data_IF_472716173108
#
_entry.id   IF_472716173108
#
_cell.length_a   1.000
_cell.length_b   1.000
_cell.length_c   1.000
_cell.angle_alpha   90.00
_cell.angle_beta   90.00
_cell.angle_gamma   90.00
#
_symmetry.space_group_name_H-M   'P 1'
#
loop_
_entity.id
_entity.type
_entity.pdbx_description
1 polymer ?
#
# COMPACT_ATOMS: atom_id res chain seq x y z
N UNK A 1 8.67 38.98 -8.38
CA UNK A 1 7.85 37.60 -9.68
C UNK A 1 6.43 37.40 -8.98
N UNK A 2 5.34 38.30 -9.06
CA UNK A 2 3.91 37.85 -9.04
C UNK A 2 3.82 36.61 -9.54
N UNK A 3 3.58 35.39 -8.52
CA UNK A 3 2.57 34.06 -8.64
C UNK A 3 1.43 34.80 -8.73
N UNK A 4 1.27 33.99 -9.81
CA UNK A 4 -0.01 33.64 -10.61
C UNK A 4 -1.08 32.54 -9.70
N UNK A 5 -1.40 32.99 -8.17
CA UNK A 5 -2.44 32.13 -7.57
C UNK A 5 -3.50 31.47 -8.54
N UNK A 6 -3.23 30.04 -9.45
CA UNK A 6 -4.29 29.98 -9.89
C UNK A 6 -5.40 29.65 -8.93
N UNK A 7 -6.72 29.70 -9.00
CA UNK A 7 -8.04 28.80 -8.65
C UNK A 7 -7.74 27.41 -8.52
N UNK A 8 -7.08 26.74 -7.74
CA UNK A 8 -6.85 25.25 -8.05
C UNK A 8 -8.22 24.36 -7.87
N UNK A 9 -9.81 24.94 -7.03
CA UNK A 9 -10.96 25.04 -6.71
C UNK A 9 -11.64 25.50 -6.62
N UNK A 10 -12.79 25.58 -7.91
CA UNK A 10 -13.42 26.43 -8.37
C UNK A 10 -14.49 27.07 -6.66
N UNK A 11 -14.46 26.69 -5.80
CA UNK A 11 -15.13 26.34 -4.66
C UNK A 11 -14.70 25.90 -3.41
N UNK A 12 -14.63 26.33 -2.28
CA UNK A 12 -14.60 25.21 -0.91
C UNK A 12 -15.65 25.54 0.25
N UNK A 13 -15.84 24.51 0.51
CA UNK A 13 -17.09 24.60 1.41
C UNK A 13 -16.82 24.36 2.63
N UNK A 14 -17.23 24.58 3.86
CA UNK A 14 -16.81 24.46 5.71
C UNK A 14 -17.48 23.80 6.20
N UNK A 15 -16.99 22.75 7.18
CA UNK A 15 -17.70 21.96 7.99
C UNK A 15 -18.06 22.52 9.31
N UNK A 16 -18.97 21.75 9.92
CA UNK A 16 -19.75 22.31 11.18
C UNK A 16 -19.04 21.52 12.38
N UNK A 17 -18.39 22.54 13.32
CA UNK A 17 -17.42 21.41 14.10
C UNK A 17 -18.10 19.97 14.85
N UNK A 18 -19.31 19.54 14.94
CA UNK A 18 -19.40 18.32 15.51
C UNK A 18 -19.98 17.45 14.39
N UNK A 19 -19.63 17.84 12.34
CA UNK A 19 -19.14 16.82 11.37
C UNK A 19 -18.05 16.93 11.38
N UNK A 20 -16.97 17.70 11.87
CA UNK A 20 -15.67 17.31 11.90
C UNK A 20 -15.07 16.31 13.07
N UNK A 21 -15.77 16.52 14.38
CA UNK A 21 -15.71 15.26 15.32
C UNK A 21 -15.98 14.27 14.41
N UNK A 22 -17.38 14.61 14.17
CA UNK A 22 -17.32 12.74 13.48
C UNK A 22 -16.58 12.55 12.20
N UNK A 23 -16.15 13.24 11.31
CA UNK A 23 -14.72 12.62 10.60
C UNK A 23 -13.60 12.23 11.65
N UNK A 24 -13.36 12.63 12.29
CA UNK A 24 -12.58 12.38 13.19
C UNK A 24 -12.36 11.06 14.29
N UNK A 25 -13.96 10.74 14.71
CA UNK A 25 -14.29 9.92 15.33
C UNK A 25 -14.06 8.57 14.68
N UNK A 26 -14.67 8.57 13.40
CA UNK A 26 -14.94 7.63 12.14
C UNK A 26 -13.89 7.17 11.09
N UNK A 27 -13.13 8.15 10.95
CA UNK A 27 -12.30 8.30 9.70
C UNK A 27 -10.66 8.08 10.20
N UNK A 28 -10.47 9.20 10.84
CA UNK A 28 -9.24 9.70 11.70
C UNK A 28 -8.56 8.61 12.92
N UNK A 29 -9.55 8.60 13.91
CA UNK A 29 -9.07 8.01 14.83
C UNK A 29 -9.16 5.90 14.52
N UNK A 30 -10.09 5.64 14.09
CA UNK A 30 -10.30 4.31 13.34
C UNK A 30 -8.86 3.72 12.74
N UNK A 31 -8.35 4.44 11.98
CA UNK A 31 -7.15 4.92 10.73
C UNK A 31 -6.01 4.42 12.16
N UNK A 32 -5.86 5.69 12.74
CA UNK A 32 -5.06 5.47 13.09
C UNK A 32 -4.60 4.62 14.80
N UNK A 33 -6.30 3.96 15.04
CA UNK A 33 -6.16 2.36 16.00
C UNK A 33 -6.00 1.71 15.42
N UNK A 34 -6.60 1.00 14.08
CA UNK A 34 -6.16 0.10 13.39
C UNK A 34 -4.27 -0.02 13.28
N UNK A 35 -3.15 1.13 13.57
CA UNK A 35 -1.86 1.21 13.23
C UNK A 35 -1.88 1.39 12.27
N UNK A 36 -1.13 2.63 11.94
CA UNK A 36 -0.50 2.79 10.50
C UNK A 36 0.32 2.69 9.78
N UNK A 37 1.20 2.11 10.32
CA UNK A 37 2.80 1.13 9.93
C UNK A 37 2.72 -0.26 9.63
N UNK A 38 2.41 -0.89 11.17
CA UNK A 38 2.14 -2.24 11.58
C UNK A 38 0.63 -2.09 12.19
N UNK A 39 0.07 -3.23 11.47
CA UNK A 39 -1.46 -3.09 11.61
C UNK A 39 -1.72 -4.22 13.14
N UNK A 40 -2.58 -4.01 14.47
CA UNK A 40 -3.11 -4.54 15.49
C UNK A 40 -4.02 -5.48 15.32
N UNK A 41 -3.87 -7.02 15.23
CA UNK A 41 -4.48 -7.70 14.81
C UNK A 41 -6.12 -7.82 15.64
N UNK A 42 -5.53 -7.44 16.70
CA UNK A 42 -7.36 -7.15 17.74
C UNK A 42 -8.02 -6.21 17.25
N UNK A 43 -7.43 -5.16 17.02
CA UNK A 43 -8.15 -3.87 16.17
C UNK A 43 -8.41 -3.98 14.76
N UNK A 44 -7.21 -4.94 14.11
CA UNK A 44 -8.41 -5.02 12.72
C UNK A 44 -9.65 -6.31 12.80
N UNK A 45 -9.40 -7.23 13.73
CA UNK A 45 -10.42 -8.10 14.16
C UNK A 45 -12.04 -7.33 14.17
N UNK A 46 -11.59 -6.74 14.99
CA UNK A 46 -12.65 -5.30 15.90
C UNK A 46 -13.19 -4.66 14.24
N UNK A 47 -12.70 -4.09 14.32
CA UNK A 47 -12.76 -3.41 12.88
C UNK A 47 -14.10 -4.07 11.31
N UNK A 48 -13.45 -5.45 11.37
CA UNK A 48 -14.31 -6.08 10.39
C UNK A 48 -15.25 -5.94 11.11
N UNK A 49 -15.27 -7.07 12.49
CA UNK A 49 -16.80 -7.17 13.18
C UNK A 49 -17.49 -5.87 13.36
N UNK A 50 -17.23 -5.16 13.41
CA UNK A 50 -17.80 -3.75 13.30
C UNK A 50 -18.16 -2.67 12.52
N UNK A 51 -17.43 -3.18 11.33
CA UNK A 51 -17.74 -2.95 10.08
C UNK A 51 -17.00 -1.48 9.89
N UNK A 52 -16.01 -0.76 10.06
CA UNK A 52 -15.51 0.73 10.60
C UNK A 52 -15.60 1.11 9.37
N UNK A 53 -14.63 0.49 8.17
CA UNK A 53 -14.79 1.26 6.94
C UNK A 53 -15.90 1.52 5.96
N UNK A 54 -16.59 1.03 6.06
CA UNK A 54 -17.99 1.45 5.71
C UNK A 54 -19.12 1.79 6.40
N UNK A 55 -18.95 2.33 7.48
CA UNK A 55 -19.26 3.03 8.66
C UNK A 55 -18.78 4.86 8.17
N UNK A 56 -17.40 4.53 7.62
CA UNK A 56 -15.92 5.88 7.74
C UNK A 56 -17.10 6.06 6.15
N UNK A 57 -17.36 4.95 4.69
CA UNK A 57 -17.66 5.66 3.79
C UNK A 57 -19.00 6.14 3.89
N UNK A 58 -20.48 5.69 4.80
CA UNK A 58 -21.40 6.06 4.77
C UNK A 58 -21.04 7.63 5.48
N UNK A 59 -20.08 8.02 5.95
CA UNK A 59 -20.15 9.43 6.56
C UNK A 59 -19.66 10.30 6.00
N UNK A 60 -18.72 9.96 4.68
CA UNK A 60 -18.57 11.13 3.33
C UNK A 60 -19.38 10.91 3.05
N UNK A 61 -20.56 10.07 2.41
CA UNK A 61 -21.54 10.19 1.59
C UNK A 61 -22.79 11.41 2.31
N UNK A 62 -22.66 11.10 3.76
CA UNK A 62 -23.52 12.05 3.88
C UNK A 62 -22.77 13.63 4.22
N UNK A 63 -21.36 13.98 4.01
CA UNK A 63 -21.23 14.97 4.10
C UNK A 63 -21.13 15.29 2.76
N UNK A 64 -21.09 14.87 1.47
CA UNK A 64 -20.68 14.97 0.44
C UNK A 64 -22.52 15.05 -0.23
N UNK A 65 -23.29 15.02 0.24
CA UNK A 65 -25.23 15.35 0.48
C UNK A 65 -25.30 16.51 1.15
N UNK A 66 -24.60 16.60 2.58
CA UNK A 66 -24.89 17.98 2.96
C UNK A 66 -24.60 19.20 2.35
N UNK A 67 -23.07 18.95 2.25
CA UNK A 67 -22.46 20.30 1.40
C UNK A 67 -22.06 20.29 0.28
N UNK A 68 -22.29 19.03 -0.61
CA UNK A 68 -22.34 19.65 -1.61
C UNK A 68 -20.52 18.31 -2.13
N UNK A 69 -20.19 18.40 -3.15
CA UNK A 69 -19.19 17.90 -4.17
C UNK A 69 -17.85 18.37 -3.84
N UNK A 70 -17.74 19.83 -3.67
CA UNK A 70 -16.28 20.50 -3.37
C UNK A 70 -15.63 19.90 -2.31
N UNK A 71 -14.32 20.43 -2.15
CA UNK A 71 -13.45 20.45 -1.08
C UNK A 71 -14.37 20.67 0.55
N UNK A 72 -14.40 19.77 1.47
CA UNK A 72 -14.39 20.35 2.88
C UNK A 72 -13.70 20.55 3.63
N UNK A 73 -13.55 22.23 4.09
CA UNK A 73 -13.16 22.29 4.85
C UNK A 73 -13.10 22.33 6.60
N UNK A 74 -12.15 21.02 7.09
CA UNK A 74 -12.18 20.97 8.33
C UNK A 74 -11.74 21.84 9.02
N UNK A 75 -12.33 22.63 10.01
CA UNK A 75 -11.49 23.56 11.03
C UNK A 75 -11.02 22.85 12.45
N UNK A 76 -9.79 21.62 11.74
CA UNK A 76 -9.18 21.15 12.94
C UNK A 76 -8.10 22.42 13.74
N UNK A 77 -8.38 22.19 14.91
CA UNK A 77 -7.26 23.52 15.67
C UNK A 77 -6.16 23.56 15.11
N UNK A 78 -5.38 24.00 15.31
CA UNK A 78 -3.97 24.49 14.98
C UNK A 78 -3.23 23.90 13.19
N UNK A 79 -4.20 23.03 12.87
CA UNK A 79 -4.23 23.17 10.96
C UNK A 79 -5.26 22.01 10.47
N UNK A 80 -5.70 23.25 9.64
CA UNK A 80 -7.35 22.82 9.10
C UNK A 80 -6.71 21.50 8.19
N UNK A 81 -8.07 21.14 8.14
CA UNK A 81 -7.89 20.00 6.67
C UNK A 81 -8.59 20.03 5.68
N UNK A 82 -8.36 20.00 4.33
CA UNK A 82 -9.26 19.89 3.31
C UNK A 82 -9.80 18.49 2.99
N UNK A 83 -10.81 18.29 3.14
CA UNK A 83 -11.44 16.62 2.77
C UNK A 83 -11.90 16.38 1.58
N UNK A 84 -11.27 15.60 0.15
CA UNK A 84 -11.89 15.84 -0.78
C UNK A 84 -13.00 14.92 -1.01
N UNK A 85 -14.19 15.08 -1.45
CA UNK A 85 -15.38 14.82 -2.01
C UNK A 85 -15.83 14.45 -3.44
N UNK A 86 -14.83 14.98 -4.17
CA UNK A 86 -15.09 14.47 -5.59
C UNK A 86 -14.09 14.14 -6.28
N UNK A 87 -13.87 13.14 -6.92
CA UNK A 87 -13.07 12.44 -7.77
C UNK A 87 -12.24 13.30 -8.66
N UNK A 88 -12.68 14.34 -9.61
CA UNK A 88 -12.01 15.54 -10.20
C UNK A 88 -10.90 16.37 -9.32
N UNK A 89 -11.27 16.55 -8.14
CA UNK A 89 -10.50 17.32 -6.87
C UNK A 89 -9.15 16.44 -6.53
N UNK A 90 -9.66 15.33 -6.45
CA UNK A 90 -8.43 14.37 -6.39
C UNK A 90 -7.29 13.97 -7.00
N UNK A 91 -7.43 13.92 -8.89
CA UNK A 91 -7.26 14.00 -10.20
C UNK A 91 -6.63 15.28 -9.73
N UNK A 92 -7.17 16.28 -9.34
CA UNK A 92 -6.11 18.10 -9.40
C UNK A 92 -5.38 17.85 -8.05
N UNK A 93 -5.58 17.28 -7.43
CA UNK A 93 -4.08 17.46 -6.00
C UNK A 93 -3.65 16.69 -6.47
N UNK A 94 -3.51 15.37 -6.79
CA UNK A 94 -2.46 14.08 -6.77
C UNK A 94 -1.14 14.27 -8.69
N UNK A 95 -2.14 15.02 -8.89
CA UNK A 95 -1.11 16.06 -10.80
C UNK A 95 -0.55 16.98 -10.51
N UNK A 96 -1.33 17.69 -9.37
CA UNK A 96 -0.46 18.99 -8.86
C UNK A 96 0.18 18.93 -7.69
N UNK A 97 0.60 17.72 -7.49
CA UNK A 97 1.78 16.97 -6.40
C UNK A 97 3.21 17.26 -7.32
N UNK A 98 4.81 17.47 -6.63
CA UNK A 98 4.55 17.84 -5.17
C UNK A 98 4.08 19.46 -4.57
N UNK A 99 3.47 19.80 -5.90
CA UNK A 99 3.59 21.83 -5.34
C UNK A 99 2.15 22.21 -6.18
N UNK A 100 0.97 22.83 -5.96
CA UNK A 100 1.55 23.17 -4.11
C UNK A 100 0.72 22.05 -3.34
N UNK A 101 0.96 20.91 -3.96
CA UNK A 101 0.14 19.60 -2.85
C UNK A 101 1.73 18.99 -2.42
N UNK A 102 2.28 19.54 -1.45
CA UNK A 102 3.17 18.52 -1.01
C UNK A 102 2.95 17.16 -0.10
N UNK A 103 3.41 16.18 -0.54
CA UNK A 103 3.09 14.68 -0.18
C UNK A 103 4.17 14.40 0.97
N UNK A 104 5.44 15.28 1.70
CA UNK A 104 5.78 15.04 2.36
C UNK A 104 5.22 15.88 3.88
N UNK A 105 4.24 15.41 4.76
CA UNK A 105 3.41 16.09 5.63
C UNK A 105 4.57 15.51 6.65
N UNK A 106 3.65 16.62 7.84
CA UNK A 106 4.31 16.26 9.28
C UNK A 106 3.70 15.12 9.95
N UNK A 107 2.78 14.67 9.36
CA UNK A 107 2.55 13.14 9.93
C UNK A 107 3.81 12.04 9.35
N UNK A 108 4.09 12.11 8.15
CA UNK A 108 4.76 11.00 7.33
C UNK A 108 6.16 11.18 8.10
N UNK A 109 6.53 12.87 8.11
CA UNK A 109 7.63 13.12 8.96
C UNK A 109 8.11 12.68 10.53
N UNK A 110 7.08 12.56 11.23
CA UNK A 110 7.30 12.35 12.49
C UNK A 110 6.91 10.67 12.39
N UNK A 111 6.46 9.76 11.54
CA UNK A 111 6.45 8.56 11.58
C UNK A 111 7.30 7.85 11.14
N UNK A 112 7.99 8.34 9.96
CA UNK A 112 9.18 7.66 9.32
C UNK A 112 10.33 8.31 9.53
N UNK A 113 10.17 9.30 10.12
CA UNK A 113 11.85 9.27 11.30
C UNK A 113 12.29 8.61 12.20
N UNK A 114 11.65 7.18 13.02
CA UNK A 114 12.00 6.33 13.10
C UNK A 114 12.92 5.28 12.93
N UNK A 115 12.79 5.02 11.15
CA UNK A 115 13.16 4.13 10.63
C UNK A 115 13.88 4.66 9.72
N UNK A 116 13.52 5.74 8.84
CA UNK A 116 14.17 6.20 7.19
C UNK A 116 14.24 7.89 7.22
N UNK A 117 14.31 8.73 8.09
CA UNK A 117 14.54 9.61 8.45
C UNK A 117 14.99 11.06 7.37
N UNK A 118 15.73 9.79 6.42
CA UNK A 118 15.97 10.89 5.37
C UNK A 118 15.50 10.58 3.88
N UNK A 119 14.46 9.10 4.20
CA UNK A 119 14.05 8.86 2.82
C UNK A 119 13.37 10.02 2.11
N UNK A 120 13.04 9.69 0.69
CA UNK A 120 12.47 10.70 -0.96
C UNK A 120 10.88 10.81 -0.26
N UNK A 121 10.07 9.80 0.68
CA UNK A 121 8.87 10.35 1.15
C UNK A 121 8.85 11.26 1.96
N UNK A 122 10.01 12.23 2.64
CA UNK A 122 9.63 12.63 3.82
C UNK A 122 10.75 14.03 3.61
N UNK A 123 11.30 14.01 2.10
CA UNK A 123 11.70 15.05 1.37
C UNK A 123 11.32 16.15 0.76
N UNK A 124 11.67 17.65 0.87
CA UNK A 124 11.29 18.60 0.07
C UNK A 124 11.22 18.32 -1.03
N UNK A 125 10.26 18.84 -1.99
CA UNK A 125 10.47 18.67 -3.12
C UNK A 125 11.57 19.11 -4.56
N UNK A 126 12.62 19.73 -3.97
CA UNK A 126 13.94 19.77 -4.14
C UNK A 126 15.07 18.57 -4.12
N UNK A 127 14.94 18.30 -2.94
CA UNK A 127 15.42 17.26 -2.23
C UNK A 127 15.05 15.51 -2.97
N UNK A 128 13.67 15.72 -3.07
CA UNK A 128 12.82 14.31 -3.95
C UNK A 128 13.11 14.34 -5.36
N UNK A 129 13.55 15.23 -5.57
CA UNK A 129 13.75 15.72 -7.60
C UNK A 129 14.97 15.04 -7.36
N UNK A 130 16.10 15.15 -6.55
CA UNK A 130 17.09 14.62 -6.20
C UNK A 130 17.32 12.74 -6.24
N UNK A 131 16.45 12.55 -5.03
CA UNK A 131 16.11 11.08 -4.62
C UNK A 131 15.79 9.82 -5.61
N UNK A 132 14.52 10.64 -5.93
CA UNK A 132 13.12 9.78 -6.87
C UNK A 132 13.98 9.01 -8.08
N UNK A 133 14.77 10.01 -9.11
CA UNK A 133 15.62 9.25 -9.99
C UNK A 133 16.25 7.64 -9.80
N UNK A 134 17.09 7.87 -9.20
CA UNK A 134 17.81 6.71 -8.08
C UNK A 134 16.60 5.78 -7.40
N UNK A 135 15.53 6.34 -6.73
CA UNK A 135 14.71 4.96 -6.69
C UNK A 135 13.58 4.24 -7.97
N UNK A 136 13.36 5.35 -8.99
CA UNK A 136 12.90 4.99 -10.09
C UNK A 136 13.86 3.90 -10.77
N UNK A 137 15.05 4.36 -11.21
CA UNK A 137 16.35 2.91 -12.20
C UNK A 137 16.28 1.82 -11.28
N UNK A 138 15.92 1.82 -9.74
CA UNK A 138 16.66 1.17 -8.81
C UNK A 138 15.40 -0.38 -9.34
N UNK A 139 14.26 0.40 -9.09
CA UNK A 139 12.81 -0.58 -9.30
C UNK A 139 12.28 -0.22 -10.35
N UNK A 140 13.10 -0.11 -11.41
CA UNK A 140 12.39 -0.14 -12.70
C UNK A 140 11.03 -0.06 -13.08
N UNK A 141 11.10 1.61 -12.93
CA UNK A 141 9.42 2.33 -12.58
C UNK A 141 8.56 2.11 -14.02
N UNK A 142 9.61 2.87 -15.02
CA UNK A 142 9.06 2.81 -16.74
C UNK A 142 9.52 1.41 -17.13
N UNK A 143 9.14 0.35 -17.01
CA UNK A 143 9.45 -1.12 -17.27
C UNK A 143 8.09 -1.64 -16.65
N UNK A 144 7.60 -2.38 -17.57
CA UNK A 144 6.05 -3.05 -17.05
C UNK A 144 6.88 -4.25 -16.24
N UNK A 145 8.15 -4.76 -16.87
CA UNK A 145 8.18 -6.06 -16.06
C UNK A 145 9.97 -5.72 -15.39
N UNK A 146 10.14 -5.99 -14.36
CA UNK A 146 11.12 -5.74 -13.75
C UNK A 146 12.68 -6.16 -14.38
N UNK A 147 13.94 -5.94 -15.02
CA UNK A 147 15.11 -6.87 -15.63
C UNK A 147 15.26 -7.77 -14.37
N UNK A 148 14.90 -7.85 -13.51
CA UNK A 148 15.32 -9.08 -12.65
C UNK A 148 14.20 -10.23 -12.67
N UNK A 149 12.98 -10.29 -13.24
CA UNK A 149 11.57 -10.70 -12.69
C UNK A 149 11.76 -12.25 -13.13
N UNK A 150 12.49 -12.46 -13.57
CA UNK A 150 12.97 -14.19 -14.26
C UNK A 150 13.42 -14.39 -12.90
N UNK A 151 14.59 -13.43 -12.15
CA UNK A 151 15.07 -14.18 -11.42
C UNK A 151 14.86 -13.57 -10.02
N UNK A 152 13.51 -13.15 -9.68
CA UNK A 152 12.60 -12.93 -8.68
C UNK A 152 11.76 -13.85 -8.98
N UNK A 153 11.21 -14.24 -9.45
CA UNK A 153 10.16 -15.44 -10.31
C UNK A 153 11.17 -16.89 -9.37
N UNK A 154 12.34 -17.31 -9.84
CA UNK A 154 12.98 -18.14 -8.84
C UNK A 154 13.17 -18.09 -7.46
N UNK A 155 13.50 -16.80 -6.94
CA UNK A 155 13.39 -16.72 -5.48
C UNK A 155 12.23 -16.88 -5.10
N UNK A 156 10.81 -16.45 -5.47
CA UNK A 156 9.56 -16.44 -5.05
C UNK A 156 9.09 -18.33 -5.25
N UNK A 157 9.42 -18.58 -6.11
CA UNK A 157 8.65 -20.52 -6.40
C UNK A 157 9.74 -20.99 -5.27
N UNK A 158 10.85 -20.66 -5.22
CA UNK A 158 11.88 -21.49 -3.85
C UNK A 158 11.33 -21.39 -2.67
N UNK A 159 10.78 -20.33 -2.01
CA UNK A 159 10.13 -19.66 -1.26
C UNK A 159 9.26 -20.13 -0.59
N UNK A 160 7.97 -20.46 -1.84
CA UNK A 160 6.20 -20.45 -1.56
C UNK A 160 6.08 -21.88 -1.52
N UNK A 161 7.19 -22.82 -2.49
CA UNK A 161 6.98 -24.31 -2.71
C UNK A 161 8.03 -24.86 -1.28
N UNK A 162 9.09 -24.30 -0.68
CA UNK A 162 9.32 -24.55 0.78
C UNK A 162 8.52 -24.49 1.44
N UNK A 163 7.59 -23.34 1.64
CA UNK A 163 6.36 -23.13 2.16
C UNK A 163 4.94 -24.45 2.25
N UNK A 164 4.83 -25.06 1.12
CA UNK A 164 4.24 -25.63 0.86
C UNK A 164 4.60 -27.19 1.36
N UNK A 165 5.74 -27.56 0.94
CA UNK A 165 6.24 -28.61 1.32
C UNK A 165 6.18 -28.61 3.25
N UNK A 166 6.30 -27.53 3.91
CA UNK A 166 6.34 -27.18 5.58
C UNK A 166 5.10 -27.66 5.97
N UNK A 167 4.02 -26.71 5.08
CA UNK A 167 2.77 -26.53 5.91
C UNK A 167 2.08 -28.01 5.46
N UNK A 168 2.64 -29.10 4.37
CA UNK A 168 2.09 -30.83 3.81
C UNK A 168 2.48 -31.62 5.30
N UNK A 169 3.56 -31.07 5.50
CA UNK A 169 4.60 -32.36 6.65
C UNK A 169 3.66 -31.85 8.17
N UNK A 170 3.02 -30.35 8.33
CA UNK A 170 2.32 -30.29 9.54
C UNK A 170 1.43 -30.93 9.12
N UNK A 171 0.51 -31.27 10.37
CA UNK A 171 -0.77 -32.13 10.65
C UNK A 171 -2.07 -31.39 9.98
N UNK A 172 -2.04 -29.81 10.42
CA UNK A 172 -3.09 -29.11 9.69
C UNK A 172 -3.07 -29.23 8.40
N UNK A 173 -2.56 -28.97 7.26
CA UNK A 173 -2.42 -28.32 6.30
C UNK A 173 -2.78 -27.27 5.78
N UNK A 174 -2.94 -26.58 6.97
CA UNK A 174 -3.32 -24.87 6.74
C UNK A 174 -2.44 -24.12 6.75
N UNK A 175 -2.52 -23.16 6.01
CA UNK A 175 -2.17 -21.68 5.61
C UNK A 175 -2.54 -20.38 6.50
N UNK A 176 -1.70 -20.10 7.33
CA UNK A 176 -2.05 -18.91 8.18
C UNK A 176 -1.15 -17.83 7.99
N UNK A 177 -1.61 -16.46 8.52
CA UNK A 177 -0.75 -15.37 8.51
C UNK A 177 0.75 -15.54 9.18
N UNK A 178 0.98 -15.96 9.99
CA UNK A 178 2.44 -15.88 10.69
C UNK A 178 3.33 -16.93 9.27
N UNK A 179 2.59 -17.91 9.28
CA UNK A 179 3.18 -19.00 8.42
C UNK A 179 3.50 -18.11 6.83
N UNK A 180 2.49 -17.57 6.31
CA UNK A 180 2.69 -16.94 5.20
C UNK A 180 3.23 -15.91 5.07
N UNK A 181 3.58 -14.95 6.25
CA UNK A 181 4.30 -13.44 6.12
C UNK A 181 5.89 -14.38 6.53
N UNK A 182 6.18 -15.51 7.06
CA UNK A 182 7.51 -15.93 7.50
C UNK A 182 8.53 -16.21 6.07
N UNK A 183 7.66 -17.00 5.29
CA UNK A 183 8.19 -16.89 3.26
C UNK A 183 8.36 -15.75 2.77
N UNK A 184 7.08 -14.85 3.17
CA UNK A 184 7.23 -13.58 2.79
C UNK A 184 8.48 -12.54 2.77
N UNK A 185 8.67 -12.38 3.98
CA UNK A 185 9.37 -11.99 4.28
C UNK A 185 11.09 -12.44 4.21
N UNK A 186 11.30 -13.94 3.85
CA UNK A 186 12.44 -14.16 2.95
C UNK A 186 12.38 -13.74 1.71
N UNK A 187 11.34 -14.41 0.93
CA UNK A 187 11.35 -13.48 -0.32
C UNK A 187 11.97 -11.97 -0.67
N UNK A 188 11.53 -11.01 0.53
CA UNK A 188 11.49 -9.91 0.07
C UNK A 188 12.83 -9.53 1.00
N UNK A 189 13.40 -9.85 1.59
CA UNK A 189 14.90 -10.33 1.89
C UNK A 189 15.71 -10.36 0.53
N UNK A 190 15.69 -11.46 -0.01
CA UNK A 190 16.31 -11.83 -0.97
C UNK A 190 16.07 -10.97 -2.08
N UNK A 191 14.70 -10.35 -2.53
CA UNK A 191 14.82 -9.59 -3.81
C UNK A 191 15.43 -7.92 -3.70
N UNK A 192 15.35 -7.84 -2.28
CA UNK A 192 15.91 -6.00 -1.88
C UNK A 192 17.41 -6.50 -1.72
N UNK A 193 17.54 -6.88 -0.78
CA UNK A 193 19.10 -7.54 -0.62
C UNK A 193 19.98 -8.63 -0.98
N UNK A 194 19.24 -9.79 -1.91
CA UNK A 194 19.63 -10.13 -2.68
C UNK A 194 19.77 -11.72 -1.68
N UNK A 195 20.80 -13.16 -2.03
CA UNK A 195 20.84 -14.00 -1.71
C UNK A 195 20.86 -14.56 -0.05
N UNK A 196 22.44 -13.61 -0.18
CA UNK A 196 22.83 -13.82 1.82
C UNK A 196 21.89 -13.40 2.71
N UNK A 197 21.18 -12.59 2.38
CA UNK A 197 19.96 -12.20 3.17
C UNK A 197 18.61 -12.65 3.31
N UNK A 198 19.06 -14.20 2.89
CA UNK A 198 17.46 -14.97 3.42
C UNK A 198 17.61 -15.21 4.82
N UNK A 199 18.26 -15.51 5.42
CA UNK A 199 18.33 -15.98 6.58
C UNK A 199 18.62 -14.80 7.88
N UNK A 200 18.41 -13.85 7.54
CA UNK A 200 19.02 -12.50 8.29
C UNK A 200 17.53 -12.25 8.95
N UNK A 201 17.05 -12.87 9.97
CA UNK A 201 15.70 -12.86 10.59
C UNK A 201 15.69 -11.69 11.42
N UNK A 202 16.81 -11.59 11.89
CA UNK A 202 17.38 -10.44 13.34
C UNK A 202 16.88 -8.64 12.47
N UNK A 203 17.07 -8.67 11.04
CA UNK A 203 17.61 -7.45 10.19
C UNK A 203 16.05 -7.26 10.07
N UNK A 204 14.76 -8.23 9.81
CA UNK A 204 13.06 -7.86 9.71
C UNK A 204 12.66 -7.38 11.50
N UNK A 205 13.71 -8.11 11.99
CA UNK A 205 13.02 -7.98 13.76
C UNK A 205 13.22 -6.35 13.97
N UNK A 206 14.51 -6.16 13.88
CA UNK A 206 15.24 -4.53 14.32
C UNK A 206 14.07 -3.81 13.47
N UNK A 207 14.12 -3.83 12.35
CA UNK A 207 13.33 -3.32 11.10
C UNK A 207 11.80 -2.84 12.11
N UNK A 208 10.92 -4.17 12.42
CA UNK A 208 9.36 -4.26 13.11
C UNK A 208 9.43 -3.99 14.13
N UNK A 209 10.81 -3.51 15.06
CA UNK A 209 10.96 -2.63 16.28
C UNK A 209 10.71 -1.55 16.14
N UNK A 210 11.63 -1.01 15.00
CA UNK A 210 11.22 0.51 14.63
C UNK A 210 9.89 0.66 14.66
N UNK A 211 9.73 0.25 13.66
CA UNK A 211 8.15 0.49 13.05
C UNK A 211 7.16 0.31 13.80
N UNK A 212 7.16 -0.62 14.85
CA UNK A 212 6.28 -0.54 16.06
C UNK A 212 6.20 0.70 16.56
N UNK A 213 7.33 1.33 16.87
CA UNK A 213 7.53 2.45 17.64
C UNK A 213 6.86 4.07 17.10
N UNK A 214 6.84 3.61 15.17
CA UNK A 214 6.43 4.58 14.47
C UNK A 214 4.80 5.17 14.61
N UNK A 215 4.01 3.89 15.18
CA UNK A 215 2.64 3.71 15.18
C UNK A 215 1.84 4.83 16.69
N UNK A 216 3.15 5.29 17.07
CA UNK A 216 3.00 6.30 17.92
C UNK A 216 3.86 8.09 17.66
N UNK A 217 4.18 7.77 16.57
CA UNK A 217 4.60 8.79 15.62
C UNK A 217 5.57 10.26 16.53
N UNK A 218 4.91 11.10 16.92
CA UNK A 218 5.85 11.51 17.86
C UNK A 218 5.71 12.09 19.11
N UNK A 219 4.54 10.89 19.59
CA UNK A 219 4.39 10.56 21.36
C UNK A 219 5.50 9.25 21.65
N UNK A 220 6.35 8.95 20.83
CA UNK A 220 7.50 8.06 21.07
C UNK A 220 8.95 8.80 20.80
N UNK A 221 9.64 8.83 21.46
CA UNK A 221 10.80 8.91 21.19
C UNK A 221 12.00 8.36 19.99
N UNK A 222 12.80 8.72 19.16
CA UNK A 222 13.06 7.46 17.76
C UNK A 222 14.71 6.71 18.70
N UNK A 223 14.72 5.45 18.49
CA UNK A 223 15.40 4.92 18.94
C UNK A 223 16.71 5.13 18.41
N UNK A 224 18.00 5.90 18.49
CA UNK A 224 18.94 6.18 17.27
C UNK A 224 19.79 5.15 17.62
N UNK A 225 19.77 3.93 18.92
CA UNK A 225 20.69 3.10 19.04
C UNK A 225 20.32 1.96 17.83
N UNK A 226 18.70 1.57 18.10
CA UNK A 226 18.32 0.55 17.41
C UNK A 226 18.31 0.83 15.88
N UNK A 227 18.06 2.44 15.25
CA UNK A 227 18.33 2.69 13.98
C UNK A 227 19.65 2.78 13.23
N UNK A 228 20.47 2.71 14.20
CA UNK A 228 22.44 2.88 14.07
C UNK A 228 22.35 1.58 14.16
N UNK A 229 21.80 0.42 14.58
CA UNK A 229 21.67 -0.97 14.52
C UNK A 229 21.52 -1.28 12.92
N UNK A 230 20.18 -0.72 12.24
CA UNK A 230 19.32 -1.22 11.61
C UNK A 230 20.28 -0.88 10.45
N UNK A 231 20.72 0.41 10.15
CA UNK A 231 21.53 0.95 9.42
C UNK A 231 22.51 0.29 9.03
N UNK A 232 23.56 -0.06 10.07
CA UNK A 232 24.45 -1.11 10.11
C UNK A 232 24.50 -2.40 9.65
N UNK A 233 23.09 -2.97 9.63
CA UNK A 233 22.98 -4.10 9.35
C UNK A 233 22.70 -3.99 7.89
N UNK A 234 21.68 -2.90 7.47
CA UNK A 234 21.71 -2.65 5.71
C UNK A 234 22.62 -2.53 5.14
N UNK A 235 23.59 -1.64 5.65
CA UNK A 235 24.80 -1.35 5.01
C UNK A 235 25.80 -2.19 4.30
N UNK A 236 26.10 -3.56 5.38
CA UNK A 236 26.57 -4.78 5.38
C UNK A 236 26.16 -5.38 3.96
N UNK A 237 25.28 -4.90 3.14
CA UNK A 237 24.43 -5.80 2.28
C UNK A 237 24.67 -4.57 0.62
N UNK A 238 24.92 -3.47 1.45
CA UNK A 238 25.06 -2.18 0.26
C UNK A 238 26.99 -2.06 -0.08
N UNK A 239 27.75 -2.72 0.47
CA UNK A 239 29.39 -2.78 0.27
C UNK A 239 29.37 -3.62 -0.66
N UNK A 240 28.31 -4.88 -0.45
CA UNK A 240 28.56 -5.53 -1.60
C UNK A 240 26.94 -6.25 -2.10
N UNK A 241 26.65 -5.22 -3.25
CA UNK A 241 25.39 -5.56 -3.46
C UNK A 241 25.08 -7.02 -4.19
N UNK A 242 24.01 -8.42 -4.26
CA UNK A 242 24.37 -9.16 -4.86
C UNK A 242 23.61 -8.58 -6.22
N UNK A 243 23.87 -9.38 -7.05
CA UNK A 243 24.13 -9.14 -8.65
C UNK A 243 22.48 -8.58 -9.13
N UNK A 244 22.11 -9.83 -8.73
CA UNK A 244 20.12 -9.50 -9.02
C UNK A 244 19.22 -8.82 -8.04
N UNK A 245 19.56 -8.15 -6.80
CA UNK A 245 19.46 -7.53 -5.95
C UNK A 245 18.52 -6.30 -6.40
N UNK A 246 17.55 -5.45 -5.79
CA UNK A 246 17.07 -4.15 -5.98
C UNK A 246 18.44 -3.24 -5.48
N UNK A 247 19.00 -3.32 -4.56
CA UNK A 247 20.17 -2.63 -4.00
C UNK A 247 21.21 -2.66 -4.97
N UNK A 248 21.45 -3.73 -5.99
CA UNK A 248 22.82 -3.67 -6.79
C UNK A 248 22.24 -2.74 -8.33
N UNK A 249 20.85 -1.92 -8.04
CA UNK A 249 20.76 -0.95 -9.36
C UNK A 249 20.53 0.37 -8.58
N UNK A 250 20.57 0.67 -7.43
CA UNK A 250 21.07 1.57 -6.73
C UNK A 250 22.18 2.78 -7.40
N UNK A 251 22.21 3.51 -7.55
CA UNK A 251 23.10 4.42 -7.89
C UNK A 251 23.96 4.16 -6.35
N UNK A 252 25.50 4.49 -7.32
CA UNK A 252 26.60 4.31 -6.32
C UNK A 252 27.08 5.99 -6.13
N UNK A 253 27.62 6.17 -5.24
CA UNK A 253 27.63 7.82 -4.99
C UNK A 253 26.94 8.65 -5.23
N UNK A 254 26.86 9.74 -4.36
CA UNK A 254 26.36 10.81 -4.20
C UNK A 254 25.56 10.55 -2.77
N UNK A 255 24.94 11.86 -2.28
CA UNK A 255 24.49 11.73 -0.55
C UNK A 255 22.81 10.89 -0.51
N UNK A 256 22.74 10.01 -1.44
CA UNK A 256 21.16 9.47 -0.82
C UNK A 256 21.13 8.91 0.42
N UNK A 257 21.85 8.65 1.09
CA UNK A 257 21.38 7.74 2.61
C UNK A 257 20.83 6.70 2.34
N UNK A 258 21.04 5.64 1.52
CA UNK A 258 21.09 4.74 0.86
C UNK A 258 20.17 3.27 1.86
N UNK A 259 20.86 3.89 2.85
CA UNK A 259 19.70 2.78 4.35
C UNK A 259 18.80 3.04 4.33
N UNK A 260 18.50 4.67 4.59
CA UNK A 260 17.01 5.16 3.98
C UNK A 260 16.31 4.83 3.10
N UNK A 261 16.56 4.93 2.32
CA UNK A 261 15.91 4.64 0.69
C UNK A 261 15.71 2.92 0.90
N UNK A 262 16.28 2.40 0.96
CA UNK A 262 16.60 0.64 1.60
C UNK A 262 15.22 0.43 2.36
N UNK A 263 15.15 0.84 3.52
CA UNK A 263 13.99 0.78 4.66
C UNK A 263 13.26 0.92 4.01
N UNK A 264 12.89 1.80 2.97
CA UNK A 264 11.41 2.15 2.27
C UNK A 264 11.39 0.77 1.38
N UNK A 265 11.87 -0.53 0.94
CA UNK A 265 11.57 -0.79 0.40
C UNK A 265 11.55 -2.34 0.94
N UNK A 266 12.36 -2.42 2.23
CA UNK A 266 12.00 -3.60 2.97
C UNK A 266 10.58 -3.37 3.58
N UNK A 267 10.18 -2.39 4.21
CA UNK A 267 9.02 -2.25 5.09
C UNK A 267 7.83 -2.60 3.96
N UNK A 268 7.80 -1.58 2.86
CA UNK A 268 6.58 -1.61 1.73
C UNK A 268 6.10 -2.38 1.47
N UNK A 269 6.94 -3.70 0.75
CA UNK A 269 6.59 -4.70 0.83
C UNK A 269 5.63 -5.50 1.90
N UNK A 270 5.03 -5.28 3.17
CA UNK A 270 4.30 -5.42 4.20
C UNK A 270 2.91 -5.53 3.22
N UNK A 271 2.64 -4.34 2.75
CA UNK A 271 1.37 -4.52 2.16
C UNK A 271 1.38 -5.02 0.78
N UNK A 272 2.33 -5.74 0.04
CA UNK A 272 2.05 -6.58 -0.70
C UNK A 272 1.79 -7.98 -0.29
N UNK A 273 2.43 -8.32 0.74
CA UNK A 273 2.49 -9.25 1.29
C UNK A 273 0.56 -9.57 1.91
N UNK A 274 -0.28 -9.01 2.33
CA UNK A 274 -1.15 -8.57 2.85
C UNK A 274 -2.16 -8.70 1.51
N UNK A 275 -1.99 -7.65 0.45
CA UNK A 275 -2.77 -8.08 -0.69
C UNK A 275 -2.24 -9.33 -1.57
N UNK A 276 -1.37 -10.32 -1.03
CA UNK A 276 -1.08 -12.05 -1.58
C UNK A 276 -2.53 -12.82 -0.81
N UNK A 277 -2.14 -12.56 0.35
CA UNK A 277 -3.05 -13.46 1.36
C UNK A 277 -4.71 -13.41 0.92
N UNK A 278 -4.77 -11.79 0.64
CA UNK A 278 -6.67 -11.43 0.59
C UNK A 278 -6.58 -12.13 -1.08
N UNK A 279 -5.91 -12.01 -2.04
CA UNK A 279 -6.44 -12.26 -3.16
C UNK A 279 -6.22 -13.75 -3.31
N UNK A 280 -5.64 -15.02 -2.23
CA UNK A 280 -5.46 -15.80 -2.48
C UNK A 280 -7.08 -16.73 -1.98
N UNK A 281 -7.68 -15.79 -0.38
CA UNK A 281 -8.96 -15.68 -0.09
C UNK A 281 -9.65 -15.53 -1.42
N UNK A 282 -9.85 -14.58 -1.85
CA UNK A 282 -10.83 -14.29 -3.35
C UNK A 282 -10.95 -15.32 -3.84
N UNK A 283 -9.64 -15.61 -4.92
CA UNK A 283 -9.48 -16.47 -6.07
C UNK A 283 -10.19 -17.59 -5.28
N UNK A 284 -9.92 -17.81 -3.84
CA UNK A 284 -10.72 -19.42 -3.60
C UNK A 284 -12.49 -19.45 -3.26
N UNK A 285 -12.76 -18.25 -3.62
CA UNK A 285 -14.63 -17.95 -3.37
C UNK A 285 -14.77 -17.75 -4.71
N UNK A 286 -13.93 -17.73 -6.06
CA UNK A 286 -14.56 -17.38 -7.14
C UNK A 286 -13.69 -18.52 -8.01
N UNK A 287 -14.51 -19.74 -8.52
CA UNK A 287 -14.34 -20.34 -9.50
C UNK A 287 -13.82 -19.94 -10.52
N UNK A 288 -14.59 -19.59 -11.73
CA UNK A 288 -14.29 -19.06 -12.54
C UNK A 288 -12.80 -18.04 -12.85
N UNK A 289 -12.87 -17.49 -11.58
CA UNK A 289 -10.96 -16.44 -11.75
C UNK A 289 -10.17 -17.31 -11.20
N UNK A 290 -10.29 -17.82 -10.48
CA UNK A 290 -9.61 -19.11 -9.87
C UNK A 290 -8.87 -19.63 -10.78
N UNK A 291 -9.95 -20.16 -11.75
CA UNK A 291 -9.24 -21.24 -13.21
C UNK A 291 -8.64 -20.43 -14.00
N UNK A 292 -8.88 -19.23 -14.26
CA UNK A 292 -8.36 -18.16 -15.13
C UNK A 292 -6.37 -17.74 -14.35
N UNK A 293 -6.78 -17.71 -13.06
CA UNK A 293 -5.43 -17.50 -12.25
C UNK A 293 -4.54 -18.46 -12.51
N UNK A 294 -5.32 -19.59 -12.28
CA UNK A 294 -4.60 -21.20 -12.63
C UNK A 294 -3.88 -21.25 -13.76
N UNK A 295 -4.63 -20.63 -14.95
CA UNK A 295 -3.99 -21.07 -15.91
C UNK A 295 -2.58 -20.29 -16.16
N UNK A 296 -2.84 -18.60 -15.69
CA UNK A 296 -1.98 -17.85 -16.19
C UNK A 296 -1.19 -18.17 -15.05
N UNK A 297 -0.94 -19.19 -14.19
CA UNK A 297 -0.12 -19.59 -13.04
C UNK A 297 0.93 -20.54 -13.86
N UNK A 298 0.48 -21.45 -14.50
CA UNK A 298 0.78 -22.68 -15.55
C UNK A 298 1.17 -22.46 -16.38
N UNK A 299 1.14 -21.22 -17.17
CA UNK A 299 1.55 -20.71 -18.81
C UNK A 299 3.06 -20.42 -18.85
N UNK A 300 3.77 -20.46 -17.05
CA UNK A 300 5.30 -19.45 -16.68
C UNK A 300 4.95 -18.39 -17.28
N UNK A 301 4.22 -17.15 -17.99
CA UNK A 301 3.99 -15.83 -17.85
C UNK A 301 4.80 -15.61 -16.67
N UNK A 302 5.53 -13.92 -17.17
CA UNK A 302 5.94 -13.37 -16.01
C UNK A 302 4.70 -12.19 -15.89
N UNK A 303 4.16 -11.89 -17.06
CA UNK A 303 3.13 -10.39 -16.45
C UNK A 303 2.43 -10.94 -15.48
N UNK A 304 1.20 -11.40 -15.93
CA UNK A 304 0.22 -12.39 -15.37
C UNK A 304 -0.68 -11.30 -15.21
N UNK A 305 -1.25 -10.86 -16.56
CA UNK A 305 -2.26 -9.48 -16.41
C UNK A 305 -3.66 -9.79 -15.44
N UNK A 306 -4.33 -10.87 -15.74
CA UNK A 306 -5.23 -11.53 -15.04
C UNK A 306 -5.16 -11.26 -13.04
N UNK A 307 -3.76 -12.12 -12.87
CA UNK A 307 -3.46 -12.16 -11.37
C UNK A 307 -3.38 -11.05 -10.91
N UNK A 308 -2.87 -9.71 -11.69
CA UNK A 308 -2.56 -8.10 -11.58
C UNK A 308 -3.64 -7.91 -11.56
N UNK A 309 -4.48 -7.60 -11.83
CA UNK A 309 -6.37 -7.22 -12.15
C UNK A 309 -6.21 -7.66 -10.34
N UNK A 310 -6.52 -8.52 -10.42
CA UNK A 310 -7.47 -9.18 -9.04
C UNK A 310 -6.36 -8.91 -7.95
N UNK A 311 -5.30 -8.16 -8.15
CA UNK A 311 -4.32 -7.50 -6.43
C UNK A 311 -4.95 -6.36 -6.82
N UNK A 312 -5.35 -5.63 -7.78
CA UNK A 312 -5.93 -4.28 -7.49
C UNK A 312 -6.94 -4.02 -7.18
N UNK A 313 -7.82 -5.17 -7.26
CA UNK A 313 -9.17 -5.05 -7.51
C UNK A 313 -9.19 -5.16 -5.61
N UNK A 314 -8.62 -6.41 -5.13
CA UNK A 314 -8.12 -6.56 -3.63
C UNK A 314 -7.57 -5.60 -2.84
N UNK A 315 -6.79 -4.52 -3.58
CA UNK A 315 -6.74 -3.25 -3.27
C UNK A 315 -7.19 -1.90 -3.63
N UNK A 316 -8.60 -2.11 -4.21
CA UNK A 316 -9.94 -1.04 -4.34
C UNK A 316 -10.97 -1.21 -3.20
N UNK A 317 -10.80 -2.48 -2.90
CA UNK A 317 -11.80 -3.21 -1.78
C UNK A 317 -11.30 -3.21 -0.51
N UNK A 318 -9.60 -3.39 -0.30
CA UNK A 318 -9.25 -3.37 1.18
C UNK A 318 -7.96 -2.44 1.27
N UNK A 319 -8.15 -1.47 0.61
CA UNK A 319 -6.84 -0.14 0.45
C UNK A 319 -5.80 -0.41 2.04
N UNK A 320 -4.79 -0.93 1.60
CA UNK A 320 -3.32 -1.26 2.87
C UNK A 320 -2.80 0.35 3.22
N UNK A 321 -3.43 1.54 2.13
CA UNK A 321 -2.87 2.97 2.46
C UNK A 321 -4.53 3.45 2.45
N UNK A 322 -5.12 4.15 3.09
CA UNK A 322 -6.56 4.10 2.93
C UNK A 322 -6.69 5.37 3.12
N UNK A 323 -5.60 6.42 3.74
CA UNK A 323 -5.84 7.65 3.54
C UNK A 323 -4.32 8.18 2.62
N UNK A 324 -4.41 9.05 1.39
CA UNK A 324 -3.58 9.68 1.09
C UNK A 324 -3.27 11.24 1.61
N UNK A 325 -2.15 11.44 1.90
CA UNK A 325 -2.44 12.93 2.60
C UNK A 325 -1.30 13.96 1.73
N UNK A 326 -1.60 14.81 1.56
CA UNK A 326 -1.21 16.26 0.99
C UNK A 326 -0.91 17.43 1.55
N UNK A 327 -0.26 18.27 1.24
CA UNK A 327 -0.19 19.54 2.11
C UNK A 327 -0.05 20.65 1.24
N UNK A 328 -0.68 21.72 1.24
CA UNK A 328 -0.45 23.10 0.77
C UNK A 328 0.87 23.65 1.07
N UNK A 329 1.89 23.93 -0.12
CA UNK A 329 2.79 24.71 0.35
C UNK A 329 3.17 26.27 0.14
N UNK A 330 1.64 26.51 -0.27
CA UNK A 330 1.81 28.27 -0.79
C UNK A 330 -0.21 28.25 -0.34
N UNK A 331 -0.41 29.55 -0.04
CA UNK A 331 -1.99 29.70 0.22
C UNK A 331 -2.48 29.92 -1.51
N UNK A 332 -3.66 29.19 -1.45
CA UNK A 332 -4.65 29.19 -2.64
C UNK A 332 -5.53 29.94 -2.14
N UNK A 333 -5.97 30.23 -3.66
CA UNK A 333 -7.14 31.30 -3.55
C UNK A 333 -8.32 30.05 -4.21
N UNK A 334 -9.10 30.15 -3.73
CA UNK A 334 -10.50 29.26 -3.64
C UNK A 334 -12.20 29.75 -3.59
N UNK A 335 -13.01 29.73 -4.70
CA UNK A 335 -14.42 30.48 -4.48
C UNK A 335 -14.34 32.17 -3.17
N UNK A 336 -13.12 32.84 -3.70
CA UNK A 336 -13.29 34.11 -2.96
C UNK A 336 -12.65 33.94 -1.50
N UNK A 337 -12.21 32.90 -1.12
CA UNK A 337 -11.44 32.65 0.09
C UNK A 337 -10.43 32.19 -0.21
N UNK A 338 -9.43 32.22 0.93
CA UNK A 338 -7.71 32.45 1.12
C UNK A 338 -8.02 30.52 1.95
N UNK A 339 -7.23 30.05 1.74
CA UNK A 339 -6.95 28.15 2.10
C UNK A 339 -5.20 29.00 2.47
N UNK A 340 -4.29 28.29 3.64
CA UNK A 340 -3.63 29.16 3.70
C UNK A 340 -2.65 27.70 3.94
N UNK A 341 -1.33 28.52 3.23
CA UNK A 341 -0.52 27.30 3.49
C UNK A 341 -0.57 26.51 4.72
N UNK A 342 0.01 25.22 4.22
CA UNK A 342 0.03 23.95 5.62
C UNK A 342 -1.59 23.55 6.16
N UNK A 343 -2.11 23.95 5.46
CA UNK A 343 -3.92 23.66 5.31
C UNK A 343 -3.08 21.82 4.57
N UNK A 344 -3.85 20.80 5.37
CA UNK A 344 -3.59 19.30 4.94
C UNK A 344 -4.97 19.24 3.76
N UNK A 345 -4.69 17.99 2.93
CA UNK A 345 -5.59 17.70 2.26
C UNK A 345 -5.37 15.94 2.73
N UNK A 346 -6.90 15.35 2.78
CA UNK A 346 -6.96 14.14 2.83
C UNK A 346 -7.87 13.89 1.86
N UNK A 347 -7.69 12.82 1.25
CA UNK A 347 -8.11 11.71 0.76
C UNK A 347 -8.49 10.78 0.64
N UNK A 348 -9.57 9.96 1.55
CA UNK A 348 -10.28 8.86 2.19
C UNK A 348 -10.23 7.81 0.70
N UNK A 349 -9.17 6.74 0.45
CA UNK A 349 -9.57 5.86 -0.61
C UNK A 349 -10.92 5.07 -1.08
N UNK A 350 -10.91 4.61 0.50
CA UNK A 350 -12.39 3.85 0.33
C UNK A 350 -13.51 3.99 0.24
N UNK A 351 -13.77 5.66 0.33
CA UNK A 351 -14.85 6.57 -0.38
C UNK A 351 -15.14 6.55 -1.98
N UNK A 352 -13.76 6.66 -2.37
CA UNK A 352 -14.10 6.96 -3.81
C UNK A 352 -13.90 5.30 -4.33
N UNK A 353 -13.23 4.38 -3.88
CA UNK A 353 -12.90 3.12 -4.06
C UNK A 353 -14.09 1.90 -4.15
N UNK A 354 -15.27 2.13 -3.39
CA UNK A 354 -16.16 1.78 -3.19
C UNK A 354 -17.82 2.75 -3.20
N UNK A 355 -17.55 3.66 -3.93
CA UNK A 355 -19.19 4.25 -4.12
C UNK A 355 -20.10 3.45 -4.88
N UNK A 356 -20.88 3.87 -4.02
CA UNK A 356 -22.35 2.67 -4.01
C UNK A 356 -22.91 2.91 -5.60
N UNK A 357 -22.40 4.26 -6.67
CA UNK A 357 -22.89 4.38 -7.74
C UNK A 357 -22.24 3.19 -8.73
N UNK A 358 -21.22 2.59 -8.53
CA UNK A 358 -20.66 1.76 -8.98
C UNK A 358 -21.18 -0.04 -8.93
N UNK A 359 -22.41 -0.68 -9.88
CA UNK A 359 -22.62 -2.07 -9.94
C UNK A 359 -21.73 -2.71 -9.09
N UNK A 360 -19.98 -2.66 -9.39
CA UNK A 360 -19.23 -3.98 -8.49
C UNK A 360 -18.59 -2.82 -7.52
N UNK A 361 -19.16 -1.53 -6.54
CA UNK A 361 -18.66 -1.55 -5.50
C UNK A 361 -18.27 -2.14 -4.21
N UNK A 362 -19.23 -3.09 -3.91
CA UNK A 362 -18.91 -4.26 -2.52
C UNK A 362 -18.32 -5.29 -3.38
N UNK A 363 -18.59 -5.71 -4.70
CA UNK A 363 -17.73 -6.98 -5.52
C UNK A 363 -16.70 -6.90 -6.07
N UNK A 364 -15.91 -8.06 -6.50
CA UNK A 364 -14.54 -8.25 -6.97
C UNK A 364 -14.71 -8.26 -8.23
N UNK A 365 -14.57 -7.06 -9.10
CA UNK A 365 -14.44 -7.61 -10.50
C UNK A 365 -13.26 -7.24 -11.58
N UNK A 366 -12.16 -8.20 -11.91
CA UNK A 366 -10.97 -8.03 -12.10
C UNK A 366 -11.46 -7.44 -13.45
N UNK A 367 -12.49 -7.22 -14.19
CA UNK A 367 -12.89 -6.97 -15.55
C UNK A 367 -12.80 -5.23 -15.66
N UNK A 368 -13.15 -4.79 -15.03
CA UNK A 368 -13.04 -2.89 -14.60
C UNK A 368 -11.33 -2.58 -15.08
N UNK A 369 -10.33 -3.22 -14.65
CA UNK A 369 -8.88 -2.44 -15.19
C UNK A 369 -8.53 -2.72 -16.74
N UNK A 370 -7.83 -1.75 -17.09
CA UNK A 370 -7.76 -1.72 -18.47
C UNK A 370 -6.49 -2.65 -18.45
N UNK A 371 -6.20 -2.64 -19.99
CA UNK A 371 -5.04 -3.32 -20.62
C UNK A 371 -3.53 -2.27 -19.85
N UNK A 372 -3.07 -3.30 -19.49
CA UNK A 372 -1.32 -2.58 -18.58
C UNK A 372 -2.00 -2.17 -16.92
N UNK A 373 -2.74 -2.61 -16.58
CA UNK A 373 -3.34 -2.20 -15.06
C UNK A 373 -4.07 -0.39 -15.56
N UNK A 374 -4.46 0.21 -16.74
CA UNK A 374 -5.23 1.25 -16.75
C UNK A 374 -6.25 2.00 -15.81
N UNK A 375 -6.12 2.61 -15.16
CA UNK A 375 -7.30 3.41 -14.11
C UNK A 375 -8.85 3.41 -14.89
N UNK A 376 -9.94 2.15 -14.21
CA UNK A 376 -10.94 2.59 -14.55
C UNK A 376 -11.60 3.63 -14.59
N UNK A 377 -11.61 4.15 -13.70
CA UNK A 377 -12.38 5.50 -13.66
C UNK A 377 -11.45 6.74 -12.45
N UNK A 378 -11.71 7.86 -12.33
CA UNK A 378 -10.80 9.08 -11.35
C UNK A 378 -11.21 8.77 -9.81
N UNK A 379 -10.49 8.65 -9.28
CA UNK A 379 -10.39 8.51 -8.33
C UNK A 379 -10.12 6.74 -7.43
N UNK A 380 -10.01 6.38 -8.24
CA UNK A 380 -9.41 4.64 -7.78
C UNK A 380 -7.93 5.11 -8.07
N UNK A 381 -6.78 5.02 -7.09
CA UNK A 381 -5.85 5.35 -6.73
C UNK A 381 -5.13 4.01 -5.46
N UNK A 382 -5.24 2.92 -6.12
CA UNK A 382 -4.56 1.79 -5.19
C UNK A 382 -2.72 2.31 -4.91
N UNK A 383 -2.31 3.14 -5.97
CA UNK A 383 -1.20 3.82 -5.67
C UNK A 383 -0.52 4.97 -5.72
N UNK A 384 -1.74 5.24 -5.56
CA UNK A 384 -1.72 7.51 -5.65
C UNK A 384 -1.62 7.00 -7.16
N UNK A 385 -1.64 8.57 -7.52
CA UNK A 385 -1.35 9.14 -9.02
C UNK A 385 -0.55 10.29 -9.01
N UNK A 386 -0.14 10.72 -10.15
CA UNK A 386 0.14 12.02 -10.82
C UNK A 386 2.06 11.90 -10.49
N UNK A 387 2.58 12.94 -9.99
CA UNK A 387 4.02 13.13 -10.35
C UNK A 387 4.75 12.29 -8.63
N UNK A 388 3.52 11.90 -8.02
CA UNK A 388 4.57 11.12 -6.60
C UNK A 388 3.19 9.96 -6.33
N UNK A 389 3.17 9.35 -7.76
CA UNK A 389 2.58 7.88 -7.75
C UNK A 389 3.90 6.81 -7.30
N UNK A 390 3.41 5.88 -6.89
CA UNK A 390 4.35 4.60 -6.04
C UNK A 390 5.64 4.64 -7.36
N UNK A 391 6.34 4.31 -6.82
CA UNK A 391 7.41 4.09 -7.87
C UNK A 391 7.86 2.59 -8.24
N UNK A 392 7.15 1.84 -7.43
CA UNK A 392 6.81 0.05 -7.33
C UNK A 392 5.58 0.31 -8.36
N UNK A 393 4.83 0.91 -8.58
CA UNK A 393 3.54 0.76 -9.35
C UNK A 393 3.26 -0.73 -10.52
N UNK A 394 4.71 -0.65 -10.73
CA UNK A 394 5.00 -2.09 -11.75
C UNK A 394 5.17 -3.65 -10.58
N UNK A 395 6.94 -3.20 -10.31
CA UNK A 395 7.07 -4.26 -9.34
C UNK A 395 6.19 -5.14 -8.42
N UNK A 396 5.92 -4.25 -7.55
CA UNK A 396 4.89 -4.82 -6.83
C UNK A 396 3.70 -6.08 -6.87
N UNK A 397 2.80 -4.91 -8.02
CA UNK A 397 1.87 -6.24 -8.87
C UNK A 397 2.20 -7.25 -9.43
N UNK A 398 3.71 -7.37 -9.95
CA UNK A 398 4.55 -8.55 -10.86
C UNK A 398 5.00 -9.29 -9.70
N UNK A 399 5.57 -8.95 -8.66
CA UNK A 399 6.40 -10.09 -7.59
C UNK A 399 5.08 -10.49 -7.21
N UNK A 400 4.14 -9.88 -6.11
CA UNK A 400 2.65 -10.14 -5.92
C UNK A 400 1.80 -11.24 -6.54
N UNK A 401 1.92 -11.26 -7.67
CA UNK A 401 1.46 -11.77 -9.03
C UNK A 401 2.13 -13.43 -9.05
N UNK A 402 3.33 -13.02 -8.93
CA UNK A 402 4.84 -14.52 -9.17
C UNK A 402 4.17 -15.33 -8.03
N UNK A 403 4.04 -14.25 -6.84
CA UNK A 403 3.75 -15.46 -5.33
C UNK A 403 2.23 -15.60 -5.20
N UNK A 404 1.66 -15.46 -5.82
CA UNK A 404 -0.27 -16.16 -6.14
C UNK A 404 0.44 -17.49 -6.66
N UNK A 405 0.66 -17.21 -8.40
CA UNK A 405 0.99 -18.09 -8.80
C UNK A 405 1.78 -19.50 -9.07
N UNK A 406 2.48 -18.98 -7.75
CA UNK A 406 3.47 -20.21 -7.08
C UNK A 406 3.06 -20.93 -6.17
N UNK A 407 1.87 -20.30 -5.64
CA UNK A 407 1.22 -21.39 -5.15
C UNK A 407 -0.11 -22.18 -6.05
N UNK A 408 -0.68 -21.30 -7.06
CA UNK A 408 -1.97 -22.25 -7.44
C UNK A 408 -1.22 -22.70 -8.86
N UNK A 409 -0.11 -22.94 -9.30
CA UNK A 409 0.82 -23.56 -9.56
C UNK A 409 1.09 -25.06 -9.24
N UNK A 410 1.08 -25.05 -8.08
CA UNK A 410 1.74 -26.22 -7.48
C UNK A 410 0.35 -27.06 -6.57
N UNK A 411 -0.97 -25.67 -5.85
CA UNK A 411 -1.80 -26.48 -4.88
C UNK A 411 -2.62 -25.80 -5.26
N UNK A 412 -4.16 -26.59 -5.24
CA UNK A 412 -5.47 -26.01 -4.88
C UNK A 412 -5.84 -25.54 -3.96
N UNK A 413 -6.56 -24.23 -3.56
CA UNK A 413 -6.63 -22.84 -2.61
C UNK A 413 -8.18 -23.26 -1.99
N UNK A 414 -8.17 -23.76 -1.20
CA UNK A 414 -9.55 -23.27 0.06
C UNK A 414 -9.36 -22.84 0.36
N UNK A 415 -10.51 -21.14 1.01
CA UNK A 415 -10.75 -20.38 2.05
C UNK A 415 -11.76 -21.26 3.35
N UNK A 416 -10.87 -21.40 4.13
CA UNK A 416 -11.19 -22.11 5.30
C UNK A 416 -12.22 -21.03 6.37
N UNK A 417 -11.73 -19.68 6.45
CA UNK A 417 -11.95 -18.86 7.00
C UNK A 417 -11.40 -17.10 6.89
N UNK A 418 -11.89 -16.49 6.69
CA UNK A 418 -13.29 -15.87 7.06
C UNK A 418 -14.25 -16.63 6.12
N UNK A 419 -15.71 -16.97 6.00
CA UNK A 419 -16.64 -16.92 5.27
C UNK A 419 -16.90 -15.48 4.37
N UNK A 420 -16.75 -15.49 2.81
CA UNK A 420 -17.04 -14.32 2.32
C UNK A 420 -18.67 -14.29 1.50
N UNK A 421 -19.48 -13.06 1.66
CA UNK A 421 -20.27 -13.04 0.74
C UNK A 421 -19.97 -12.43 -0.34
N UNK A 422 -19.55 -12.72 -1.85
CA UNK A 422 -19.05 -12.92 -2.64
C UNK A 422 -19.38 -11.55 -3.29
N UNK A 423 -20.92 -11.21 -3.29
CA UNK A 423 -21.69 -10.65 -3.96
C UNK A 423 -22.00 -8.73 -3.14
N UNK A 424 -21.47 -9.10 -1.53
CA UNK A 424 -21.70 -8.00 -0.72
C UNK A 424 -20.09 -8.31 0.46
N UNK A 425 -18.92 -7.87 -0.07
CA UNK A 425 -17.59 -8.04 0.61
C UNK A 425 -17.94 -6.74 2.10
N UNK A 426 -17.77 -7.20 2.78
CA UNK A 426 -17.65 -6.60 3.89
C UNK A 426 -16.35 -5.33 3.94
N UNK A 427 -16.82 -4.00 4.61
CA UNK A 427 -15.66 -2.82 4.30
C UNK A 427 -14.16 -3.21 4.73
N UNK A 428 -14.02 -4.22 5.60
CA UNK A 428 -12.67 -4.33 5.80
C UNK A 428 -12.26 -5.80 6.01
N UNK A 429 -11.61 -6.82 4.92
CA UNK A 429 -11.09 -8.22 5.45
C UNK A 429 -9.82 -8.18 6.48
N UNK A 430 -10.11 -8.77 7.69
CA UNK A 430 -9.07 -9.24 8.10
C UNK A 430 -7.73 -10.10 8.19
N UNK A 431 -6.86 -9.61 7.40
CA UNK A 431 -5.89 -10.60 7.04
C UNK A 431 -5.31 -12.02 7.69
N UNK A 432 -5.12 -11.17 9.69
CA UNK A 432 -5.01 -11.88 10.55
C UNK A 432 -5.99 -12.98 10.83
N UNK A 433 -7.29 -13.02 10.42
CA UNK A 433 -8.49 -14.41 10.45
C UNK A 433 -8.27 -14.88 9.05
N UNK A 434 -7.43 -14.74 7.92
CA UNK A 434 -7.37 -15.44 6.91
C UNK A 434 -7.05 -17.09 7.14
N UNK A 435 -7.74 -18.03 6.58
CA UNK A 435 -7.06 -19.65 7.42
C UNK A 435 -6.83 -20.11 5.91
N UNK A 436 -6.37 -21.11 4.72
CA UNK A 436 -6.42 -21.36 3.21
C UNK A 436 -5.84 -22.86 3.83
N UNK A 437 -6.89 -23.79 3.22
CA UNK A 437 -6.31 -24.94 2.67
C UNK A 437 -5.61 -25.16 2.08
N UNK A 438 -3.82 -25.80 1.59
CA UNK A 438 -3.39 -25.90 0.22
C UNK A 438 -3.53 -27.72 0.09
N UNK A 439 -4.20 -27.95 -1.03
CA UNK A 439 -4.24 -29.58 -1.32
C UNK A 439 -3.26 -29.67 -2.71
N UNK A 440 -2.54 -30.15 -2.43
CA UNK A 440 -1.90 -30.59 -3.78
C UNK A 440 -2.27 -30.99 -4.89
N UNK A 441 -2.01 -30.19 -6.18
CA UNK A 441 -2.70 -30.27 -7.47
C UNK A 441 -2.00 -31.79 -7.69
N UNK A 442 -2.85 -32.64 -8.34
CA UNK A 442 -2.34 -33.55 -9.23
C UNK A 442 -1.82 -33.11 -10.60
N UNK A 443 -1.07 -33.56 -10.74
CA UNK A 443 0.07 -33.27 -12.22
C UNK A 443 -0.77 -34.25 -12.96
N UNK A 444 -1.62 -34.00 -13.58
CA UNK A 444 -2.10 -35.12 -14.87
C UNK A 444 -0.66 -35.57 -15.57
N UNK A 445 -0.17 -36.53 -16.09
CA UNK A 445 1.27 -37.30 -16.54
C UNK A 445 0.64 -36.77 -17.92
#
# INVERSE_FOLDING_TARGET
MNARSHAVFPRVNRAGWTDTLRVIMTIVAPTAAKGIIIRRPTIEHLAERQDWNAKAVKQMQRLKKKYGPAPLLLPIPFRPQLLLLDPADVSTVLQSSPEPFAAATPEKHAALAHFEPKNVLVSSASRRAELRPAHEQALATADRLHPYSAHFKGVIDAEFLQLLGDIRSNRSGELDWPAFSQAWFRVVRRLVLGERARNDIKLTETLNDLRGRTNWASAAPVDRRELALFHQQVGRYLSEPDKHSLVSRFPKGGEFAPESQVAQWLFAFDAAGITVIRTLAMLACHVSYWGKAVEEAMSGDLDRPFTRSCLLEVLRLWPTTPVILRQLTEDIKCGGRIIPRGTGVIIFAPFFHRDPEFLYANRMDPSIWGPNDALPAAGLVPFSAGPVICPAHNLVPTVASLAVGALLSAADVVLLQPSLAVDNLPGTLDHFAIRLRLAARRREK
#
